data_IF_419739431356
#
_entry.id   IF_419739431356
#
_cell.length_a   1.000
_cell.length_b   1.000
_cell.length_c   1.000
_cell.angle_alpha   90.00
_cell.angle_beta   90.00
_cell.angle_gamma   90.00
#
_symmetry.space_group_name_H-M   'P 1'
#
loop_
_entity.id
_entity.type
_entity.pdbx_description
1 polymer ?
#
# COMPACT_ATOMS: atom_id res chain seq x y z
N UNK A 1 -49.36 14.35 22.94
CA UNK A 1 -50.62 13.62 21.78
C UNK A 1 -49.37 12.79 20.46
N UNK A 2 -49.77 11.83 20.34
CA UNK A 2 -49.48 11.09 18.88
C UNK A 2 -49.69 11.45 17.67
N UNK A 3 -48.93 11.66 16.90
CA UNK A 3 -49.28 11.50 15.34
C UNK A 3 -47.81 10.71 14.90
N UNK A 4 -48.18 9.55 14.92
CA UNK A 4 -47.15 8.57 14.03
C UNK A 4 -47.58 8.71 12.76
N UNK A 5 -46.57 8.83 11.36
CA UNK A 5 -47.23 8.64 10.21
C UNK A 5 -46.13 7.55 9.03
N UNK A 6 -46.89 6.51 9.63
CA UNK A 6 -46.51 5.58 8.61
C UNK A 6 -46.45 5.65 7.08
N UNK A 7 -45.54 5.54 6.21
CA UNK A 7 -45.59 4.60 5.05
C UNK A 7 -44.61 3.66 4.82
N UNK A 8 -45.18 2.39 5.12
CA UNK A 8 -44.72 1.20 4.22
C UNK A 8 -45.63 1.25 3.23
N UNK A 9 -45.00 0.76 1.43
CA UNK A 9 -45.47 0.37 0.56
C UNK A 9 -44.23 0.50 -0.61
N UNK A 10 -43.73 -0.96 -1.11
CA UNK A 10 -44.42 -2.21 -0.99
C UNK A 10 -43.31 -2.93 -1.42
N UNK A 11 -43.38 -4.10 -0.66
CA UNK A 11 -42.18 -5.38 -1.30
C UNK A 11 -42.31 -5.53 -3.22
N UNK A 12 -41.20 -5.63 -3.44
CA UNK A 12 -40.86 -5.63 -4.59
C UNK A 12 -40.06 -6.98 -5.01
N UNK A 13 -40.78 -8.30 -4.16
CA UNK A 13 -39.71 -9.90 -4.37
C UNK A 13 -40.34 -10.18 -6.24
N UNK A 14 -39.26 -9.45 -7.50
CA UNK A 14 -39.24 -10.47 -8.25
C UNK A 14 -38.27 -11.62 -8.12
N UNK A 15 -38.87 -12.39 -7.92
CA UNK A 15 -38.69 -13.93 -8.10
C UNK A 15 -37.73 -14.16 -9.49
N UNK A 16 -36.62 -15.11 -9.39
CA UNK A 16 -36.39 -16.00 -9.73
C UNK A 16 -35.57 -16.13 -11.83
N UNK A 17 -34.45 -15.75 -11.79
CA UNK A 17 -33.93 -17.60 -12.76
C UNK A 17 -33.76 -17.09 -14.23
N UNK A 18 -32.43 -17.20 -14.14
CA UNK A 18 -32.02 -17.37 -15.90
C UNK A 18 -30.68 -17.59 -15.55
N UNK A 19 -30.25 -18.58 -15.56
CA UNK A 19 -28.75 -19.64 -15.79
C UNK A 19 -27.80 -19.40 -15.72
N UNK A 20 -27.13 -19.95 -14.48
CA UNK A 20 -25.69 -20.85 -14.73
C UNK A 20 -25.32 -21.19 -16.00
N UNK A 21 -24.96 -20.65 -16.67
CA UNK A 21 -24.11 -21.27 -17.69
C UNK A 21 -23.56 -20.08 -18.77
N UNK A 22 -21.99 -19.85 -18.13
CA UNK A 22 -20.90 -19.25 -18.82
C UNK A 22 -19.65 -20.40 -18.42
N UNK A 23 -19.33 -20.72 -19.76
CA UNK A 23 -19.08 -22.50 -19.88
C UNK A 23 -17.92 -22.44 -19.29
N UNK A 24 -17.58 -23.81 -18.82
CA UNK A 24 -16.81 -24.89 -19.08
C UNK A 24 -16.15 -24.91 -20.38
N UNK A 25 -15.12 -24.17 -20.72
CA UNK A 25 -14.53 -24.36 -21.81
C UNK A 25 -13.43 -23.80 -21.83
N UNK A 26 -12.13 -25.09 -22.42
CA UNK A 26 -11.05 -24.84 -22.23
C UNK A 26 -9.85 -25.20 -21.05
N UNK A 27 -10.02 -26.52 -20.52
CA UNK A 27 -8.63 -26.74 -20.04
C UNK A 27 -7.82 -27.24 -21.14
N UNK A 28 -7.50 -26.28 -22.00
CA UNK A 28 -6.27 -26.72 -22.56
C UNK A 28 -5.06 -26.69 -21.67
N UNK A 29 -3.89 -27.79 -22.03
CA UNK A 29 -2.85 -27.75 -20.90
C UNK A 29 -1.83 -27.04 -21.44
N UNK A 30 -1.89 -25.51 -21.21
CA UNK A 30 -0.71 -24.84 -21.71
C UNK A 30 0.39 -25.69 -21.09
N UNK A 31 0.81 -26.19 -21.98
CA UNK A 31 2.52 -26.73 -22.26
C UNK A 31 3.17 -25.36 -22.39
N UNK A 32 3.37 -25.04 -21.05
CA UNK A 32 4.45 -24.42 -20.79
C UNK A 32 5.77 -25.46 -20.88
N UNK A 33 6.04 -25.41 -22.35
CA UNK A 33 7.78 -25.46 -22.16
C UNK A 33 8.58 -24.53 -21.20
N UNK A 34 8.79 -25.61 -20.15
CA UNK A 34 9.66 -25.02 -19.17
C UNK A 34 10.67 -24.57 -19.68
N UNK A 35 11.02 -23.12 -20.47
CA UNK A 35 12.49 -22.95 -20.81
C UNK A 35 13.31 -22.49 -19.31
N UNK A 36 14.44 -23.79 -19.25
CA UNK A 36 15.26 -23.20 -18.57
C UNK A 36 15.46 -22.28 -18.09
N UNK A 37 14.97 -21.69 -16.74
CA UNK A 37 15.52 -19.99 -16.28
C UNK A 37 17.23 -20.16 -16.66
N UNK A 38 17.62 -19.05 -17.07
CA UNK A 38 18.97 -19.00 -16.98
C UNK A 38 19.25 -19.17 -15.60
N UNK A 39 20.47 -19.56 -14.83
CA UNK A 39 21.11 -19.34 -13.85
C UNK A 39 20.75 -17.94 -13.50
N UNK A 40 20.39 -17.88 -12.17
CA UNK A 40 20.51 -16.02 -11.57
C UNK A 40 21.82 -15.95 -11.39
N UNK A 41 22.27 -14.79 -12.30
CA UNK A 41 23.53 -14.06 -11.63
C UNK A 41 23.94 -13.85 -10.08
N UNK A 42 25.18 -14.01 -10.10
CA UNK A 42 25.44 -14.35 -9.02
C UNK A 42 26.11 -12.42 -8.64
N UNK A 43 24.51 -11.76 -7.83
CA UNK A 43 24.76 -10.56 -7.68
C UNK A 43 26.07 -10.05 -6.96
N UNK A 44 27.16 -10.03 -7.02
CA UNK A 44 28.14 -9.35 -5.96
C UNK A 44 28.08 -8.00 -5.65
N UNK A 45 27.59 -7.92 -4.41
CA UNK A 45 27.62 -6.18 -4.00
C UNK A 45 28.88 -5.84 -3.66
N UNK A 46 29.52 -4.94 -4.32
CA UNK A 46 30.92 -4.30 -3.65
C UNK A 46 30.71 -3.94 -2.17
N UNK A 47 31.67 -4.18 -1.48
CA UNK A 47 31.77 -3.94 -0.07
C UNK A 47 30.85 -5.22 0.94
N UNK A 48 30.80 -6.26 0.38
CA UNK A 48 29.72 -7.55 1.48
C UNK A 48 30.75 -8.13 1.76
N UNK A 49 31.91 -7.42 2.13
CA UNK A 49 32.87 -8.20 3.31
C UNK A 49 32.17 -8.56 4.52
N UNK A 50 32.00 -9.86 4.53
CA UNK A 50 31.40 -11.00 5.52
C UNK A 50 30.82 -10.06 6.92
N UNK A 51 30.14 -8.93 7.07
CA UNK A 51 29.45 -8.10 7.91
C UNK A 51 28.82 -7.25 7.11
N UNK A 52 27.19 -7.93 7.42
CA UNK A 52 26.27 -6.18 7.29
C UNK A 52 26.72 -5.54 8.17
N UNK A 53 26.52 -3.98 7.97
CA UNK A 53 26.44 -2.99 8.59
C UNK A 53 26.27 -3.31 10.08
N UNK A 54 26.80 -2.79 11.11
CA UNK A 54 26.75 -3.16 12.40
C UNK A 54 25.26 -2.67 12.70
N UNK A 55 24.66 -1.63 12.12
CA UNK A 55 23.61 -0.71 12.04
C UNK A 55 22.59 -1.74 11.91
N UNK A 56 22.59 -2.57 11.00
CA UNK A 56 21.06 -2.95 10.37
C UNK A 56 20.66 -4.47 10.85
N UNK A 57 21.92 -4.93 12.44
CA UNK A 57 21.35 -5.59 12.94
C UNK A 57 20.73 -5.16 14.50
N UNK A 58 20.57 -3.77 15.09
CA UNK A 58 20.75 -3.07 16.15
C UNK A 58 19.15 -2.97 15.50
N UNK A 59 18.52 -3.43 16.69
CA UNK A 59 16.66 -2.80 16.87
C UNK A 59 16.21 -1.89 17.72
N UNK A 60 15.58 -0.87 16.98
CA UNK A 60 15.28 0.59 17.81
C UNK A 60 14.66 0.02 19.34
N UNK A 61 15.04 -0.18 19.84
CA UNK A 61 14.33 -0.02 21.35
C UNK A 61 13.63 0.78 22.30
N UNK A 62 14.38 2.19 21.89
CA UNK A 62 13.70 3.32 22.62
C UNK A 62 12.80 3.38 21.99
N UNK A 63 11.61 4.36 22.56
CA UNK A 63 10.79 5.47 22.13
C UNK A 63 11.29 5.96 21.05
N UNK A 64 12.01 7.23 21.95
CA UNK A 64 13.12 7.68 20.87
C UNK A 64 13.73 7.86 19.39
N UNK A 65 14.19 5.71 19.47
CA UNK A 65 14.74 5.31 18.41
C UNK A 65 13.77 5.36 17.44
N UNK A 66 12.40 4.78 17.85
CA UNK A 66 11.35 4.01 17.03
C UNK A 66 11.16 5.16 16.42
N UNK A 67 10.94 6.74 17.46
CA UNK A 67 10.34 7.25 16.45
C UNK A 67 10.91 8.42 15.79
N UNK A 68 12.29 8.19 15.81
CA UNK A 68 13.04 8.81 14.49
C UNK A 68 13.00 7.85 13.52
N UNK A 69 12.96 6.70 13.15
CA UNK A 69 13.09 5.64 12.63
C UNK A 69 11.32 5.78 11.86
N UNK A 70 10.78 5.97 12.25
CA UNK A 70 9.78 5.85 11.87
C UNK A 70 9.06 7.10 11.00
N UNK A 71 9.53 8.54 11.48
CA UNK A 71 9.94 9.85 11.07
C UNK A 71 10.50 9.85 9.33
N UNK A 72 11.84 9.09 9.58
CA UNK A 72 12.77 8.81 8.37
C UNK A 72 12.02 8.22 7.64
N UNK A 73 11.12 6.43 7.66
CA UNK A 73 10.50 6.41 6.65
C UNK A 73 9.61 7.21 6.34
N UNK A 74 8.58 7.51 7.04
CA UNK A 74 7.85 8.61 6.72
C UNK A 74 7.95 9.90 5.61
N UNK A 75 9.33 10.48 6.00
CA UNK A 75 10.14 11.39 4.84
C UNK A 75 10.40 10.58 3.71
N UNK A 76 11.16 9.29 3.86
CA UNK A 76 11.22 8.83 2.74
C UNK A 76 10.27 8.63 1.32
N UNK A 77 9.43 7.87 2.03
CA UNK A 77 8.21 7.55 1.30
C UNK A 77 6.81 9.18 1.08
N UNK A 78 7.09 10.00 1.48
CA UNK A 78 6.65 11.12 1.25
C UNK A 78 7.71 11.78 -0.43
N UNK A 79 8.80 11.69 0.11
CA UNK A 79 9.77 12.15 -1.09
C UNK A 79 9.69 11.09 -2.62
N UNK A 80 9.09 9.59 -2.14
CA UNK A 80 9.59 9.39 -3.44
C UNK A 80 7.78 9.12 -4.06
N UNK A 81 6.86 9.38 -3.30
CA UNK A 81 5.52 9.81 -3.45
C UNK A 81 5.31 11.11 -4.24
N UNK A 82 6.34 12.31 -3.91
CA UNK A 82 6.90 13.36 -4.46
C UNK A 82 7.59 13.05 -6.03
N UNK A 83 8.58 11.74 -6.18
CA UNK A 83 9.12 11.76 -7.27
C UNK A 83 7.88 11.44 -8.20
N UNK A 84 7.46 10.07 -7.68
CA UNK A 84 6.32 9.17 -8.52
C UNK A 84 4.95 10.89 -8.72
N UNK A 85 4.61 11.48 -8.32
CA UNK A 85 3.63 12.88 -8.45
C UNK A 85 4.53 13.84 -9.90
N UNK A 86 5.82 13.95 -10.07
CA UNK A 86 6.69 14.39 -10.96
C UNK A 86 6.85 13.88 -11.74
N UNK A 87 6.34 12.28 -12.28
CA UNK A 87 6.54 11.16 -13.35
C UNK A 87 4.81 11.95 -14.66
N UNK A 88 3.86 12.18 -13.27
CA UNK A 88 2.67 12.54 -13.78
C UNK A 88 2.14 14.03 -14.67
N UNK A 89 1.90 13.63 -15.87
CA UNK A 89 0.65 14.92 -16.47
C UNK A 89 0.68 16.02 -15.23
N UNK A 90 0.92 17.35 -15.92
CA UNK A 90 0.71 18.32 -15.36
C UNK A 90 -0.48 19.19 -14.90
N UNK A 91 -1.12 18.40 -15.79
CA UNK A 91 -2.73 18.56 -15.00
C UNK A 91 -3.33 17.80 -13.23
N UNK A 92 -2.49 16.87 -13.67
CA UNK A 92 -2.96 16.06 -12.22
C UNK A 92 -1.66 16.29 -11.19
N UNK A 93 -0.57 16.45 -11.65
CA UNK A 93 1.05 16.72 -10.97
C UNK A 93 0.12 17.39 -9.05
N UNK A 94 -0.58 18.41 -9.06
CA UNK A 94 -0.68 19.68 -8.35
C UNK A 94 -1.55 18.95 -7.52
N UNK A 95 -3.27 17.93 -8.20
CA UNK A 95 -3.72 17.04 -7.21
C UNK A 95 -3.08 16.68 -6.73
N UNK A 96 -1.48 15.77 -7.12
CA UNK A 96 -1.01 14.30 -6.49
C UNK A 96 -0.23 15.18 -5.50
N UNK A 97 0.79 15.63 -5.62
CA UNK A 97 1.57 16.88 -4.58
C UNK A 97 0.53 16.98 -3.34
N UNK A 98 -0.41 17.19 -3.82
CA UNK A 98 -1.13 17.83 -2.55
C UNK A 98 -2.00 16.63 -1.47
N UNK A 99 -1.91 15.67 -2.33
CA UNK A 99 -2.40 13.80 -1.53
C UNK A 99 -1.20 13.92 -0.57
N UNK A 100 -0.04 13.63 -1.46
CA UNK A 100 0.79 12.99 -0.96
C UNK A 100 1.73 13.83 0.27
N UNK A 101 1.10 15.63 0.45
CA UNK A 101 1.24 16.01 1.48
C UNK A 101 0.26 15.56 2.68
N UNK A 102 -1.06 15.85 2.57
CA UNK A 102 -1.80 15.12 3.23
C UNK A 102 -1.79 14.04 3.79
N UNK A 103 -0.96 12.88 3.39
CA UNK A 103 -1.15 11.32 3.87
C UNK A 103 0.10 11.48 4.71
N UNK A 104 1.22 12.30 4.10
CA UNK A 104 2.31 12.49 4.93
C UNK A 104 2.03 13.80 6.48
N UNK A 105 1.37 14.40 6.33
CA UNK A 105 1.10 15.10 7.81
C UNK A 105 0.08 13.93 8.42
N UNK A 106 -0.88 12.93 8.43
CA UNK A 106 -1.28 11.77 8.73
C UNK A 106 -0.55 10.82 9.19
N UNK A 107 0.27 10.40 8.73
CA UNK A 107 1.11 9.54 9.07
C UNK A 107 2.09 10.21 10.29
N UNK A 108 2.61 11.33 10.25
CA UNK A 108 3.54 12.05 11.48
C UNK A 108 2.28 11.74 12.44
N UNK A 109 0.96 12.45 12.50
CA UNK A 109 -0.20 12.22 13.53
C UNK A 109 0.09 11.18 13.85
N UNK A 110 -0.20 9.92 12.79
CA UNK A 110 -0.13 8.52 13.75
C UNK A 110 1.34 8.33 14.66
N UNK A 111 2.64 8.73 13.82
CA UNK A 111 3.39 8.55 14.55
C UNK A 111 4.03 9.16 16.09
N UNK A 112 3.65 10.45 15.70
CA UNK A 112 3.64 11.57 17.76
C UNK A 112 2.07 10.73 18.50
N UNK A 113 1.31 9.69 17.87
CA UNK A 113 0.42 9.27 18.89
C UNK A 113 0.92 7.92 19.01
N UNK A 114 1.76 7.56 18.63
CA UNK A 114 2.58 6.23 18.59
C UNK A 114 3.20 6.28 19.88
N UNK A 115 4.58 6.96 19.60
CA UNK A 115 5.80 7.20 20.12
C UNK A 115 5.95 8.75 21.07
N UNK A 116 4.67 9.41 21.23
CA UNK A 116 5.49 10.59 21.17
C UNK A 116 5.51 11.65 20.64
N UNK A 117 5.28 13.57 21.40
CA UNK A 117 6.17 13.95 20.44
C UNK A 117 7.75 14.49 21.21
N UNK A 118 8.72 14.06 20.27
CA UNK A 118 10.68 13.80 21.05
C UNK A 118 10.99 14.53 19.94
N UNK A 119 11.13 15.84 20.38
CA UNK A 119 11.71 17.24 19.85
C UNK A 119 12.83 16.76 19.65
#
# INVERSE_FOLDING_TARGET
MMMRSSRSKRFGHLTRGLLLSFGLSFLAPICFAQRALPPVPEIVWPGSGDSDPARWSEEDVTPEQKFKTARAEALAAHQDAQNACKAMPVDDQRLCLAQARVVFDSEMAVIRQRFGDIR
#
